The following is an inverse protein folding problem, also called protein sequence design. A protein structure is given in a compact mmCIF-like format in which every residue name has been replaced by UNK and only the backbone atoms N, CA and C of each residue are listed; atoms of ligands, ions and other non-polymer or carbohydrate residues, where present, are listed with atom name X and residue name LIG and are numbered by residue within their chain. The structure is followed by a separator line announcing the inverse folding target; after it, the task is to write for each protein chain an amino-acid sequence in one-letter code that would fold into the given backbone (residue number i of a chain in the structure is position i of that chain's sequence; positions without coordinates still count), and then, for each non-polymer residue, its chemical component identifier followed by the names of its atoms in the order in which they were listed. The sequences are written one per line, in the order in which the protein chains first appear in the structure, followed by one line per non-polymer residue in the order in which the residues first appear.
data_IF_407608520504
#
_entry.id   IF_407608520504
#
_cell.length_a   1.000
_cell.length_b   1.000
_cell.length_c   1.000
_cell.angle_alpha   90.00
_cell.angle_beta   90.00
_cell.angle_gamma   90.00
#
_symmetry.space_group_name_H-M   'P 1'
#
loop_
_entity.id
_entity.type
_entity.pdbx_description
1 polymer ?
#
# COMPACT_ATOMS: atom_id res chain seq x y z
N UNK A 1 -2.11 4.16 -24.01
CA UNK A 1 -0.87 2.78 -23.68
C UNK A 1 -1.62 2.72 -22.27
N UNK A 2 -1.72 1.28 -21.51
CA UNK A 2 -1.72 1.62 -20.26
C UNK A 2 -0.14 1.61 -19.24
N UNK A 3 -0.64 2.32 -18.38
CA UNK A 3 0.62 2.54 -17.58
C UNK A 3 1.55 1.12 -17.08
N UNK A 4 2.91 1.82 -16.94
CA UNK A 4 4.02 0.85 -17.11
C UNK A 4 4.64 0.85 -15.31
N UNK A 5 4.53 -0.09 -14.95
CA UNK A 5 5.10 -0.02 -13.37
C UNK A 5 5.85 -0.74 -13.27
N UNK A 6 6.84 -0.36 -12.64
CA UNK A 6 8.01 -1.64 -11.98
C UNK A 6 8.37 -1.31 -10.74
N UNK A 7 8.51 -2.52 -9.54
CA UNK A 7 8.57 -2.94 -8.43
C UNK A 7 10.05 -2.96 -8.08
N UNK A 8 10.40 -2.43 -6.77
CA UNK A 8 11.58 -2.67 -6.71
C UNK A 8 11.75 -2.66 -4.99
N UNK A 9 13.34 -3.09 -4.41
CA UNK A 9 13.29 -3.07 -3.01
C UNK A 9 14.00 -2.02 -2.50
N UNK A 10 13.22 -1.01 -1.32
CA UNK A 10 14.06 0.15 -0.71
C UNK A 10 14.29 -0.87 0.80
N UNK A 11 15.35 -0.20 1.73
CA UNK A 11 14.90 -0.61 2.81
C UNK A 11 15.21 -2.00 3.01
N UNK A 12 15.26 -2.51 4.21
CA UNK A 12 14.66 -4.04 4.74
C UNK A 12 13.72 -4.57 4.01
N UNK A 13 12.84 -3.72 3.93
CA UNK A 13 11.08 -4.64 3.69
C UNK A 13 10.26 -3.61 3.00
N UNK A 14 10.69 -2.65 2.56
CA UNK A 14 9.89 -1.26 1.84
C UNK A 14 10.06 -1.87 0.37
N UNK A 15 8.75 -1.54 -0.36
CA UNK A 15 8.78 -1.46 -1.74
C UNK A 15 8.53 -0.52 -2.58
N UNK A 16 9.67 -0.06 -3.39
CA UNK A 16 9.66 1.12 -3.92
C UNK A 16 8.82 0.78 -4.94
N UNK A 17 8.16 1.81 -5.55
CA UNK A 17 7.50 1.54 -7.14
C UNK A 17 7.47 2.74 -8.12
N UNK A 18 7.84 2.78 -9.36
CA UNK A 18 7.45 3.88 -10.25
C UNK A 18 6.38 3.39 -11.14
N UNK A 19 5.68 4.18 -11.43
CA UNK A 19 4.50 4.17 -12.44
C UNK A 19 4.96 5.75 -13.42
N UNK A 20 4.60 4.81 -15.20
CA UNK A 20 5.17 5.68 -16.31
C UNK A 20 4.13 5.62 -17.49
N UNK A 21 3.76 6.74 -17.80
CA UNK A 21 2.87 6.97 -18.51
C UNK A 21 3.72 6.73 -20.04
N UNK A 22 3.56 6.15 -20.70
CA UNK A 22 4.22 5.61 -21.99
C UNK A 22 4.13 6.25 -23.12
N UNK A 23 2.71 7.80 -23.46
CA UNK A 23 2.59 8.33 -24.08
C UNK A 23 3.69 9.49 -23.88
N UNK A 24 3.71 10.14 -23.00
CA UNK A 24 4.17 11.44 -22.09
C UNK A 24 6.26 11.19 -22.36
N UNK A 25 6.09 9.90 -21.32
CA UNK A 25 7.44 9.66 -20.75
C UNK A 25 7.20 10.04 -19.42
N UNK A 26 6.13 10.74 -19.04
CA UNK A 26 6.34 11.12 -17.59
C UNK A 26 6.35 9.86 -16.34
N UNK A 27 7.43 9.88 -15.36
CA UNK A 27 7.29 8.68 -14.30
C UNK A 27 7.71 9.36 -12.94
N UNK A 28 6.78 8.73 -12.13
CA UNK A 28 6.12 8.97 -10.60
C UNK A 28 7.53 7.95 -9.73
N UNK A 29 7.84 8.70 -9.00
CA UNK A 29 7.88 7.17 -7.98
C UNK A 29 6.83 7.30 -6.95
N UNK A 30 6.36 6.33 -6.15
CA UNK A 30 5.52 6.27 -4.80
C UNK A 30 6.18 5.83 -3.91
N UNK A 31 6.05 7.19 -3.04
CA UNK A 31 7.39 7.38 -1.68
C UNK A 31 8.62 7.16 -2.39
N UNK A 32 9.43 7.56 -1.51
CA UNK A 32 10.89 7.56 -1.88
C UNK A 32 11.81 7.28 -0.35
N UNK A 33 11.78 5.70 -0.44
CA UNK A 33 12.40 5.16 1.13
C UNK A 33 13.93 5.76 0.92
N UNK A 34 14.43 5.70 -0.19
CA UNK A 34 15.75 5.97 -0.19
C UNK A 34 16.04 6.20 -1.72
N UNK A 35 17.39 7.38 -1.87
CA UNK A 35 17.96 7.92 -3.17
C UNK A 35 18.31 6.58 -3.86
N UNK A 36 19.34 6.23 -3.62
CA UNK A 36 20.14 4.75 -4.25
C UNK A 36 18.91 3.82 -5.28
N UNK A 37 17.88 3.06 -4.50
CA UNK A 37 17.29 2.32 -4.82
C UNK A 37 16.32 2.76 -6.32
N UNK A 38 16.01 3.96 -5.69
CA UNK A 38 15.33 4.49 -6.73
C UNK A 38 16.25 4.85 -8.34
N UNK A 39 17.05 5.62 -8.03
CA UNK A 39 18.18 5.54 -9.31
C UNK A 39 18.43 4.46 -9.70
N UNK A 40 18.73 3.35 -9.00
CA UNK A 40 18.84 1.91 -9.65
C UNK A 40 17.79 1.27 -10.19
N UNK A 41 16.89 1.76 -10.16
CA UNK A 41 15.16 1.62 -10.88
C UNK A 41 15.05 2.50 -11.93
N UNK A 42 15.16 3.53 -11.68
CA UNK A 42 15.62 4.10 -13.20
C UNK A 42 15.98 3.90 -14.23
N UNK A 43 17.39 3.29 -14.08
CA UNK A 43 18.88 2.97 -14.69
C UNK A 43 18.00 1.88 -15.26
N UNK A 44 17.80 0.72 -14.48
CA UNK A 44 17.18 -0.40 -15.10
C UNK A 44 16.04 -0.45 -15.77
N UNK A 45 15.07 0.80 -15.95
CA UNK A 45 14.10 0.93 -16.37
C UNK A 45 14.13 1.97 -17.66
N UNK A 46 15.42 2.69 -17.98
CA UNK A 46 15.46 3.47 -18.66
C UNK A 46 14.97 4.83 -18.40
N UNK A 47 14.33 4.73 -17.29
CA UNK A 47 13.26 5.76 -17.13
C UNK A 47 14.00 7.74 -16.32
N UNK A 48 12.96 8.56 -16.69
CA UNK A 48 13.31 9.69 -16.01
C UNK A 48 11.97 10.27 -14.95
N UNK A 49 12.54 10.58 -13.71
CA UNK A 49 11.89 10.41 -12.93
C UNK A 49 11.30 12.32 -12.92
N UNK A 50 10.00 12.38 -12.86
CA UNK A 50 9.45 13.71 -13.20
C UNK A 50 8.59 14.05 -12.23
N UNK A 51 8.18 12.95 -11.35
CA UNK A 51 6.99 13.28 -9.92
C UNK A 51 7.24 12.64 -8.70
N UNK A 52 7.16 12.89 -7.82
CA UNK A 52 6.98 11.57 -6.81
C UNK A 52 5.71 11.87 -5.92
N UNK A 53 4.87 10.84 -5.58
CA UNK A 53 3.42 10.59 -5.13
C UNK A 53 3.96 10.15 -3.67
N UNK A 54 3.67 11.50 -2.56
CA UNK A 54 3.51 10.67 -1.07
C UNK A 54 2.61 9.84 -1.04
N UNK A 55 2.36 8.85 -0.04
CA UNK A 55 1.17 8.49 0.40
C UNK A 55 1.35 8.84 2.02
N UNK A 56 2.42 8.92 2.94
CA UNK A 56 2.38 9.78 3.82
C UNK A 56 3.89 9.93 4.68
N UNK A 57 3.94 10.63 5.71
CA UNK A 57 5.07 11.20 6.11
C UNK A 57 5.96 10.61 6.85
N UNK A 58 5.77 9.08 7.01
CA UNK A 58 6.94 8.27 8.02
C UNK A 58 8.09 8.24 7.26
N UNK A 59 9.48 8.66 8.06
CA UNK A 59 10.41 8.52 7.52
C UNK A 59 10.93 7.46 6.43
N UNK A 60 10.81 6.74 6.28
CA UNK A 60 11.11 5.05 5.55
C UNK A 60 9.91 5.55 4.55
N UNK A 61 9.37 6.03 4.13
CA UNK A 61 8.15 6.87 3.02
C UNK A 61 8.97 7.98 1.90
N UNK A 62 9.53 9.06 3.07
CA UNK A 62 9.87 10.60 2.81
C UNK A 62 11.75 10.65 2.46
N UNK A 63 12.77 10.11 3.03
CA UNK A 63 13.86 10.38 3.47
C UNK A 63 14.99 10.75 2.50
N UNK A 64 14.30 9.83 1.65
CA UNK A 64 15.53 9.96 -0.15
C UNK A 64 14.87 10.91 -1.22
N UNK A 65 13.59 11.57 -0.70
CA UNK A 65 12.76 12.89 -1.40
C UNK A 65 13.94 13.90 -1.54
N UNK A 66 13.98 14.86 -0.67
CA UNK A 66 15.34 16.00 -1.21
C UNK A 66 16.50 15.58 -2.18
N UNK A 67 16.83 14.33 -1.99
CA UNK A 67 18.20 14.20 -3.01
C UNK A 67 17.64 13.96 -3.85
N UNK A 68 16.34 13.17 -4.11
CA UNK A 68 16.15 12.79 -5.67
C UNK A 68 15.37 14.41 -5.98
N UNK A 69 15.02 14.98 -5.64
CA UNK A 69 14.45 16.38 -6.12
C UNK A 69 15.68 17.37 -6.34
N UNK A 70 16.42 17.37 -5.57
CA UNK A 70 17.78 18.25 -5.98
C UNK A 70 18.27 17.61 -7.10
N UNK A 71 18.19 16.45 -7.31
CA UNK A 71 19.12 15.97 -8.76
C UNK A 71 17.84 16.14 -9.70
N UNK A 72 16.62 15.84 -9.56
CA UNK A 72 15.73 15.80 -10.60
C UNK A 72 14.69 16.78 -11.26
N UNK A 73 14.94 17.33 -10.38
CA UNK A 73 13.91 18.88 -10.24
C UNK A 73 12.20 18.47 -9.93
N UNK A 74 12.13 17.13 -9.87
CA UNK A 74 10.86 16.57 -10.15
C UNK A 74 9.87 17.22 -9.22
N UNK A 75 8.48 16.74 -9.12
CA UNK A 75 7.31 17.71 -8.91
C UNK A 75 7.11 16.91 -7.66
N UNK A 76 7.33 17.36 -6.49
CA UNK A 76 6.65 16.31 -5.17
C UNK A 76 5.36 16.89 -4.74
N UNK A 77 4.15 15.61 -4.91
CA UNK A 77 2.60 15.66 -4.31
C UNK A 77 3.19 14.88 -3.03
N UNK A 78 2.27 15.87 -1.81
CA UNK A 78 1.94 15.06 -0.52
C UNK A 78 0.60 15.37 -0.21
N UNK A 79 0.23 14.65 1.10
CA UNK A 79 -0.93 14.91 1.43
C UNK A 79 -1.10 16.30 2.23
N UNK A 80 -2.06 16.81 2.09
CA UNK A 80 -1.60 18.63 2.86
C UNK A 80 -1.85 17.94 4.86
N UNK A 81 -2.44 16.91 5.14
CA UNK A 81 -1.88 17.15 6.32
C UNK A 81 -0.44 16.78 6.77
N UNK A 82 0.44 16.10 6.01
CA UNK A 82 2.05 16.04 6.08
C UNK A 82 2.55 17.42 5.99
N UNK A 83 1.82 18.69 5.63
CA UNK A 83 2.91 19.66 4.78
C UNK A 83 3.85 19.75 6.09
N UNK A 84 3.45 19.90 7.45
CA UNK A 84 4.80 20.39 8.25
C UNK A 84 6.19 19.20 8.35
N UNK A 85 5.67 18.19 7.82
CA UNK A 85 6.88 16.81 7.82
C UNK A 85 7.58 16.92 6.15
N UNK A 86 6.59 17.43 5.14
CA UNK A 86 7.23 17.16 3.49
C UNK A 86 7.19 18.56 3.30
N UNK A 87 7.59 19.97 3.63
CA UNK A 87 7.42 21.23 3.49
C UNK A 87 8.29 21.94 2.46
N UNK A 88 8.58 20.28 2.01
CA UNK A 88 9.46 20.68 0.44
C UNK A 88 8.40 19.65 -1.02
N UNK A 89 7.09 19.84 -0.50
CA UNK A 89 6.48 19.64 -1.55
C UNK A 89 6.12 20.63 -2.22
N UNK A 90 5.21 20.54 -3.31
CA UNK A 90 5.12 21.47 -4.60
C UNK A 90 3.68 21.63 -4.75
N UNK A 91 2.93 20.18 -4.26
CA UNK A 91 1.43 20.20 -4.30
C UNK A 91 1.30 19.35 -2.93
N UNK A 92 0.13 20.16 -2.35
CA UNK A 92 -0.56 19.55 -1.21
C UNK A 92 -1.81 18.95 -1.79
N UNK A 93 -2.54 17.49 -1.18
CA UNK A 93 -3.73 16.98 -2.39
C UNK A 93 -3.82 16.27 -0.92
N UNK A 94 -5.74 16.46 -0.98
CA UNK A 94 -6.50 16.46 0.07
C UNK A 94 -7.64 15.20 -0.39
N UNK A 95 -8.72 14.46 -0.10
CA UNK A 95 -9.46 13.53 -0.27
C UNK A 95 -10.19 14.34 -1.75
N UNK A 96 -10.92 13.55 -2.41
CA UNK A 96 -10.93 13.44 -3.98
C UNK A 96 -10.46 14.26 -5.21
N UNK A 97 -9.36 15.21 -4.46
CA UNK A 97 -8.49 15.56 -5.80
C UNK A 97 -7.72 14.42 -6.77
N UNK A 98 -7.44 14.70 -7.88
CA UNK A 98 -6.97 14.50 -8.84
C UNK A 98 -5.67 14.19 -9.23
N UNK A 99 -4.16 13.74 -9.70
CA UNK A 99 -3.13 13.94 -9.69
C UNK A 99 -2.89 13.75 -10.87
N UNK A 100 -2.11 14.25 -11.99
CA UNK A 100 -1.96 13.92 -13.31
C UNK A 100 -0.53 13.55 -13.55
N UNK A 101 -0.05 12.79 -14.13
CA UNK A 101 0.84 12.29 -14.43
C UNK A 101 1.02 11.64 -15.61
N UNK A 102 1.69 12.87 -16.83
CA UNK A 102 1.70 12.64 -18.29
C UNK A 102 -0.55 12.86 -18.53
N UNK A 103 -1.03 11.68 -19.23
CA UNK A 103 -2.05 11.28 -19.67
C UNK A 103 -3.19 10.31 -18.43
N UNK A 104 -2.04 9.71 -17.65
CA UNK A 104 -2.60 8.94 -16.37
C UNK A 104 -3.01 10.35 -15.35
N UNK A 105 -4.42 9.55 -14.69
CA UNK A 105 -5.11 10.25 -13.80
C UNK A 105 -5.38 9.56 -12.70
N UNK A 106 -4.77 9.67 -11.70
CA UNK A 106 -4.95 9.29 -10.24
C UNK A 106 -5.87 10.15 -9.36
N UNK A 107 -6.20 9.23 -8.74
CA UNK A 107 -7.86 10.22 -7.99
C UNK A 107 -7.10 9.58 -6.83
N UNK A 108 -6.89 10.70 -5.65
CA UNK A 108 -6.85 11.02 -3.90
C UNK A 108 -7.43 10.70 -3.23
N UNK A 109 -6.95 9.54 -2.45
CA UNK A 109 -8.03 8.70 -1.17
C UNK A 109 -7.61 9.07 -0.10
N UNK A 110 -8.31 10.17 0.75
CA UNK A 110 -7.40 9.67 1.93
C UNK A 110 -8.18 8.26 2.54
N UNK A 111 -7.01 8.01 3.62
CA UNK A 111 -7.16 6.34 3.90
C UNK A 111 -6.24 6.43 5.30
N UNK A 112 -7.05 7.58 6.11
CA UNK A 112 -6.68 7.32 7.34
C UNK A 112 -6.15 5.99 8.10
N UNK A 113 -5.50 5.91 9.20
CA UNK A 113 -5.66 4.49 10.10
C UNK A 113 -4.15 3.85 10.68
N UNK A 114 -3.54 4.05 9.42
CA UNK A 114 -1.75 3.99 9.72
C UNK A 114 -1.34 4.84 10.38
N UNK A 115 -1.44 6.22 9.93
CA UNK A 115 -1.64 7.68 10.38
C UNK A 115 -2.61 8.36 9.86
N UNK A 116 -2.94 9.81 10.30
CA UNK A 116 -4.23 10.52 10.20
C UNK A 116 -3.44 11.30 8.57
N UNK A 117 -2.45 11.29 8.59
CA UNK A 117 -2.09 11.88 6.98
C UNK A 117 -2.19 11.28 5.55
N UNK A 118 -2.30 9.55 5.53
CA UNK A 118 -2.13 8.52 4.86
C UNK A 118 -3.05 9.09 3.77
N UNK A 119 -2.94 8.76 2.71
CA UNK A 119 -3.49 9.05 1.38
C UNK A 119 -3.36 7.68 0.51
N UNK A 120 -3.86 6.82 -0.38
CA UNK A 120 -3.89 6.01 -1.34
C UNK A 120 -4.45 6.68 -2.69
N UNK A 121 -3.68 6.06 -3.92
CA UNK A 121 -3.46 6.70 -5.28
C UNK A 121 -4.27 5.34 -5.90
N UNK A 122 -5.29 6.46 -6.68
CA UNK A 122 -5.80 5.03 -7.51
C UNK A 122 -5.88 5.42 -8.97
N UNK A 123 -5.79 4.55 -9.90
CA UNK A 123 -5.56 4.90 -11.25
C UNK A 123 -6.38 3.89 -11.82
N UNK A 124 -7.59 4.39 -11.76
CA UNK A 124 -8.82 4.01 -12.16
C UNK A 124 -8.18 3.00 -13.94
N UNK A 125 -8.09 3.92 -14.70
CA UNK A 125 -8.17 3.35 -16.27
C UNK A 125 -7.01 2.35 -16.08
N UNK A 126 -6.22 1.74 -15.08
CA UNK A 126 -5.23 1.23 -15.07
C UNK A 126 -5.10 -0.08 -14.00
N UNK A 127 -6.37 0.37 -13.33
CA UNK A 127 -6.52 -0.87 -12.56
C UNK A 127 -5.35 -0.87 -11.31
N UNK A 128 -4.58 0.55 -11.04
CA UNK A 128 -3.55 0.32 -10.39
C UNK A 128 -3.93 0.94 -8.63
N UNK A 129 -3.85 0.45 -7.55
CA UNK A 129 -4.09 1.08 -6.68
C UNK A 129 -2.57 1.28 -5.66
N UNK A 130 -2.26 2.84 -5.52
CA UNK A 130 -1.06 2.28 -4.48
C UNK A 130 -1.69 2.94 -3.14
N UNK A 131 -1.47 1.59 -2.26
CA UNK A 131 -2.08 1.72 -1.07
C UNK A 131 -1.45 2.11 0.38
N UNK A 132 0.48 2.57 -0.08
CA UNK A 132 0.82 2.70 1.15
C UNK A 132 0.97 1.65 1.99
N UNK A 133 0.70 2.44 3.32
CA UNK A 133 0.96 1.47 4.47
C UNK A 133 -0.51 1.15 4.92
N UNK A 134 -1.97 1.38 3.90
CA UNK A 134 -2.98 0.74 4.61
C UNK A 134 -3.60 -0.75 4.50
N UNK A 135 -3.26 -0.98 2.97
CA UNK A 135 -3.45 -2.40 2.94
C UNK A 135 -2.16 -3.00 2.15
N UNK A 136 -1.67 -4.14 2.63
CA UNK A 136 -0.54 -4.62 2.72
C UNK A 136 -1.55 -6.46 2.02
N UNK A 137 -0.64 -6.71 1.37
CA UNK A 137 -0.30 -8.43 0.63
C UNK A 137 -1.05 -8.95 2.00
N UNK A 138 -2.01 -9.74 2.26
CA UNK A 138 -2.48 -10.84 3.42
C UNK A 138 -2.42 -9.95 4.35
N UNK A 139 -2.49 -8.77 4.83
CA UNK A 139 -2.26 -7.99 5.92
C UNK A 139 -2.71 -6.21 5.91
N UNK A 140 -2.82 -5.39 7.25
CA UNK A 140 -2.75 -3.99 7.19
C UNK A 140 -2.19 -3.53 8.06
N UNK A 141 -1.56 -1.98 7.75
CA UNK A 141 -0.64 -1.65 8.75
C UNK A 141 -1.44 -1.25 10.39
N UNK A 142 -0.15 -1.25 10.87
CA UNK A 142 -0.47 -1.16 12.54
C UNK A 142 -1.54 0.67 12.45
N UNK A 143 -2.26 0.08 13.18
CA UNK A 143 -3.00 1.53 13.63
C UNK A 143 -2.09 2.39 14.65
N UNK A 144 -1.55 3.37 14.28
CA UNK A 144 -0.46 3.97 15.33
C UNK A 144 -1.36 5.61 16.04
N UNK A 145 -1.92 5.80 15.15
CA UNK A 145 -1.93 7.50 15.32
C UNK A 145 -3.29 8.16 14.98
N UNK A 146 -4.22 7.50 14.61
CA UNK A 146 -5.29 7.39 14.48
C UNK A 146 -6.22 6.16 14.96
N UNK A 147 -7.43 5.83 14.51
CA UNK A 147 -8.23 4.92 15.23
C UNK A 147 -8.86 3.33 14.50
N UNK A 148 -8.87 2.98 15.12
CA UNK A 148 -9.30 1.01 14.63
C UNK A 148 -10.55 1.23 13.44
N UNK A 149 -11.49 2.48 13.66
CA UNK A 149 -12.62 2.79 13.05
C UNK A 149 -12.06 3.34 12.13
N UNK A 150 -10.91 4.37 11.93
CA UNK A 150 -10.48 5.12 10.57
C UNK A 150 -10.21 3.98 9.53
N UNK A 151 -9.17 3.30 10.68
CA UNK A 151 -8.78 2.24 9.31
C UNK A 151 -9.57 1.31 8.70
N UNK A 152 -10.65 0.34 9.72
CA UNK A 152 -11.78 0.01 9.27
C UNK A 152 -12.74 0.30 8.35
N UNK A 153 -12.51 1.85 8.03
CA UNK A 153 -13.54 2.44 7.17
C UNK A 153 -12.43 2.50 5.82
N UNK A 154 -10.97 3.01 5.67
CA UNK A 154 -10.19 3.14 4.68
C UNK A 154 -10.19 1.63 4.08
N UNK A 155 -10.19 0.06 4.72
CA UNK A 155 -10.16 -0.71 4.14
C UNK A 155 -11.18 -1.38 3.70
N UNK A 156 -12.42 -0.39 4.06
CA UNK A 156 -13.67 -0.91 3.35
C UNK A 156 -13.56 -0.89 2.42
N UNK A 157 -13.40 1.28 1.73
CA UNK A 157 -13.64 1.57 0.65
C UNK A 157 -12.42 1.01 -0.21
N UNK A 158 -11.40 0.77 0.14
CA UNK A 158 -10.41 -0.14 -1.23
C UNK A 158 -10.68 -1.54 -1.49
N UNK A 159 -11.22 -2.52 -0.26
CA UNK A 159 -11.84 -3.20 -0.81
C UNK A 159 -13.37 -3.24 -1.77
N UNK A 160 -13.94 -1.91 -2.13
CA UNK A 160 -14.81 -1.98 -3.08
C UNK A 160 -14.55 -1.80 -3.87
N UNK A 161 -13.17 -1.24 -4.45
CA UNK A 161 -12.75 -1.40 -5.79
C UNK A 161 -12.95 -2.97 -6.46
N UNK A 162 -13.11 -2.78 -7.84
CA UNK A 162 -12.62 -4.00 -8.60
C UNK A 162 -11.84 -5.00 -8.04
N UNK A 163 -12.25 -6.00 -8.11
CA UNK A 163 -11.56 -7.40 -7.86
C UNK A 163 -10.49 -7.59 -8.34
N UNK A 164 -10.10 -6.74 -9.72
CA UNK A 164 -8.90 -7.25 -10.59
C UNK A 164 -7.92 -5.97 -10.33
N UNK A 165 -8.47 -5.18 -9.28
CA UNK A 165 -7.89 -3.75 -9.27
C UNK A 165 -6.36 -4.44 -8.43
N UNK A 166 -5.37 -4.04 -8.65
CA UNK A 166 -3.82 -4.09 -8.22
C UNK A 166 -3.42 -3.49 -7.42
N UNK A 167 -2.83 -4.18 -5.92
CA UNK A 167 -2.48 -3.47 -5.11
C UNK A 167 -1.08 -3.34 -4.39
N UNK A 168 -0.44 -1.98 -4.96
CA UNK A 168 0.95 -2.27 -4.21
C UNK A 168 0.57 -1.39 -3.14
N UNK A 169 1.56 -2.37 -2.27
CA UNK A 169 1.76 -1.79 -1.29
C UNK A 169 3.20 -1.27 -0.57
N UNK A 170 3.25 -0.38 0.46
CA UNK A 170 4.41 0.02 1.04
C UNK A 170 5.79 -0.67 1.64
N UNK A 171 5.37 -2.58 1.76
CA UNK A 171 6.19 -3.03 2.37
C UNK A 171 5.73 -4.52 1.86
N UNK A 172 6.82 -5.35 2.01
CA UNK A 172 7.06 -6.66 2.33
C UNK A 172 6.83 -7.46 2.81
N UNK A 173 5.52 -7.67 4.28
CA UNK A 173 5.06 -8.30 4.91
C UNK A 173 4.91 -9.53 4.91
N UNK A 174 4.32 -10.08 3.91
CA UNK A 174 3.66 -10.94 2.80
C UNK A 174 4.05 -12.15 4.40
N UNK A 175 5.19 -12.90 4.46
CA UNK A 175 5.56 -13.86 4.92
C UNK A 175 4.58 -14.10 6.48
N UNK A 176 4.88 -12.92 7.04
CA UNK A 176 4.69 -12.65 8.70
C UNK A 176 2.93 -12.15 8.44
N UNK A 177 2.54 -11.93 7.22
CA UNK A 177 1.21 -11.74 7.64
C UNK A 177 0.11 -12.71 7.23
N UNK A 178 0.44 -13.59 6.27
CA UNK A 178 0.15 -14.98 5.72
C UNK A 178 0.44 -16.21 7.36
N UNK A 179 1.31 -16.02 7.78
CA UNK A 179 1.61 -17.01 9.57
C UNK A 179 0.21 -16.27 9.94
N UNK A 180 0.41 -15.20 10.71
CA UNK A 180 -0.86 -14.57 10.96
C UNK A 180 -2.66 -14.93 10.55
N UNK A 181 -2.55 -14.52 8.98
CA UNK A 181 -3.86 -14.54 8.88
C UNK A 181 -4.04 -16.26 9.05
N UNK A 182 -2.90 -17.57 8.47
CA UNK A 182 -3.20 -19.00 9.21
C UNK A 182 -3.82 -19.41 10.56
N UNK A 183 -2.98 -18.56 11.11
CA UNK A 183 -3.44 -18.76 12.65
C UNK A 183 -4.81 -18.24 13.13
N UNK A 184 -5.74 -16.82 12.42
CA UNK A 184 -6.69 -16.41 12.22
C UNK A 184 -7.45 -17.10 11.48
N UNK A 185 -7.30 -17.88 10.57
CA UNK A 185 -8.55 -18.72 9.39
C UNK A 185 -7.97 -19.67 8.98
N UNK A 186 -7.81 -20.88 10.05
CA UNK A 186 -6.93 -22.01 9.69
C UNK A 186 -7.68 -23.07 8.34
N UNK A 187 -8.63 -22.90 8.31
CA UNK A 187 -9.76 -23.87 7.53
C UNK A 187 -9.60 -23.17 6.09
N UNK A 188 -9.25 -21.68 6.09
CA UNK A 188 -9.15 -21.08 4.50
C UNK A 188 -8.43 -21.70 3.40
N UNK A 189 -8.74 -22.47 2.72
CA UNK A 189 -8.30 -23.00 1.36
C UNK A 189 -7.32 -22.27 0.73
N UNK A 190 -7.69 -21.31 0.29
CA UNK A 190 -7.43 -20.01 -0.34
C UNK A 190 -6.30 -19.77 0.15
N UNK A 191 -6.01 -18.97 1.19
CA UNK A 191 -5.20 -18.73 2.26
C UNK A 191 -4.06 -19.90 2.45
N UNK A 192 -4.57 -21.38 2.51
CA UNK A 192 -3.09 -22.15 2.39
C UNK A 192 -2.43 -22.04 1.21
N UNK A 193 -3.16 -21.67 0.19
CA UNK A 193 -2.57 -21.58 -1.53
C UNK A 193 -1.70 -20.38 -1.63
N UNK A 194 -2.05 -19.63 -0.93
CA UNK A 194 -1.46 -17.97 -1.13
C UNK A 194 0.02 -18.12 0.03
N UNK A 195 -0.37 -19.02 0.66
CA UNK A 195 0.74 -19.31 1.72
C UNK A 195 2.17 -19.72 1.55
N UNK A 196 1.99 -21.01 0.90
CA UNK A 196 2.97 -21.51 -0.37
C UNK A 196 3.30 -20.62 -1.31
N UNK A 197 2.75 -19.94 -1.75
CA UNK A 197 3.17 -18.50 -3.18
C UNK A 197 3.88 -18.17 -2.09
N UNK A 198 3.74 -17.11 -0.94
CA UNK A 198 4.50 -16.27 -0.57
C UNK A 198 5.62 -17.23 0.23
N UNK A 199 5.89 -18.36 0.51
CA UNK A 199 7.27 -19.08 0.81
C UNK A 199 8.12 -19.65 -0.42
N UNK A 200 7.29 -19.74 -1.22
CA UNK A 200 8.10 -19.89 -2.88
C UNK A 200 9.21 -18.27 -3.31
N UNK A 201 7.79 -17.63 -3.40
CA UNK A 201 8.19 -16.01 -3.48
C UNK A 201 9.34 -15.72 -3.01
N UNK A 202 9.42 -15.56 -1.46
CA UNK A 202 10.84 -15.34 -0.39
C UNK A 202 11.82 -16.41 -0.69
N UNK A 203 11.78 -17.48 -1.25
CA UNK A 203 12.49 -18.51 -1.31
C UNK A 203 13.46 -17.78 -3.08
N UNK A 204 12.56 -17.45 -3.68
CA UNK A 204 13.39 -16.71 -5.05
C UNK A 204 13.60 -15.24 -5.04
N UNK A 205 13.21 -14.69 -3.89
CA UNK A 205 13.84 -13.30 -3.84
C UNK A 205 12.73 -12.19 -4.75
N UNK A 206 11.63 -12.94 -4.30
CA UNK A 206 10.12 -12.08 -5.37
C UNK A 206 9.67 -11.24 -4.73
N UNK A 207 9.14 -10.24 -5.26
CA UNK A 207 7.88 -9.77 -4.12
C UNK A 207 6.20 -10.82 -4.44
N UNK A 208 5.47 -10.56 -3.58
CA UNK A 208 4.15 -10.71 -4.14
C UNK A 208 3.44 -9.67 -4.15
N UNK A 209 3.66 -8.54 -4.80
CA UNK A 209 3.60 -7.61 -5.25
C UNK A 209 2.98 -7.13 -6.68
N UNK A 210 2.70 -6.58 -7.39
CA UNK A 210 0.93 -6.51 -6.64
C UNK A 210 0.26 -7.29 -6.34
N UNK A 211 -0.32 -8.01 -5.25
CA UNK A 211 -1.47 -8.77 -4.97
C UNK A 211 -3.01 -7.88 -5.80
N UNK A 212 -4.19 -8.38 -5.56
CA UNK A 212 -5.33 -7.74 -6.75
C UNK A 212 -6.70 -7.60 -5.18
N UNK A 213 -6.96 -6.91 -5.21
CA UNK A 213 -8.73 -6.93 -4.09
C UNK A 213 -8.98 -8.14 -4.30
N UNK A 214 -9.44 -8.77 -5.38
CA UNK A 214 -10.19 -10.18 -5.25
C UNK A 214 -9.39 -11.25 -4.42
N UNK A 215 -8.03 -11.09 -4.34
CA UNK A 215 -7.44 -12.09 -3.56
C UNK A 215 -7.51 -11.40 -2.24
N UNK A 216 -7.33 -9.98 -2.00
CA UNK A 216 -7.26 -9.86 -0.79
C UNK A 216 -8.44 -10.03 0.32
N UNK A 217 -9.66 -10.03 -0.57
CA UNK A 217 -11.14 -9.94 -0.20
C UNK A 217 -11.15 -11.98 0.00
N UNK A 218 -10.37 -12.56 -0.28
CA UNK A 218 -10.48 -14.33 -0.19
C UNK A 218 -10.05 -14.91 0.62
N UNK A 219 -8.58 -13.90 1.32
CA UNK A 219 -7.95 -14.60 2.14
C UNK A 219 -6.93 -13.17 2.92
N UNK A 220 -7.40 -11.96 2.93
CA UNK A 220 -6.86 -11.35 3.71
C UNK A 220 -7.55 -11.01 5.34
N UNK A 221 -7.31 -11.42 6.49
CA UNK A 221 -8.03 -11.68 7.78
C UNK A 221 -8.57 -10.06 8.40
N UNK A 222 -8.27 -9.27 7.81
CA UNK A 222 -8.63 -7.73 7.88
C UNK A 222 -9.48 -7.52 6.94
N UNK A 223 -9.48 -8.19 5.71
CA UNK A 223 -10.89 -7.36 4.59
C UNK A 223 -11.44 -8.39 5.22
N UNK A 224 -11.78 -9.54 5.43
CA UNK A 224 -12.60 -10.90 6.33
C UNK A 224 -13.29 -10.53 7.32
N UNK A 225 -13.07 -9.14 8.01
CA UNK A 225 -13.22 -9.23 9.63
C UNK A 225 -15.00 -9.73 9.86
N UNK A 226 -15.37 -9.60 8.72
CA UNK A 226 -17.29 -10.10 8.48
C UNK A 226 -17.68 -11.65 8.81
N UNK A 227 -16.45 -12.18 8.41
CA UNK A 227 -16.48 -13.80 8.32
C UNK A 227 -16.67 -14.46 9.83
N UNK A 228 -17.57 -15.33 10.03
CA UNK A 228 -17.88 -16.01 11.43
C UNK A 228 -16.87 -16.66 11.73
N UNK A 229 -16.00 -17.39 10.95
CA UNK A 229 -14.85 -18.24 11.23
C UNK A 229 -14.05 -16.76 12.30
N UNK A 230 -13.61 -15.90 11.97
CA UNK A 230 -13.04 -14.87 12.16
C UNK A 230 -13.22 -14.52 13.40
N UNK A 231 -14.59 -13.96 13.47
CA UNK A 231 -15.53 -13.42 14.89
C UNK A 231 -14.99 -14.71 16.00
N UNK A 232 -14.77 -15.75 15.65
CA UNK A 232 -14.69 -16.75 16.47
C UNK A 232 -13.45 -17.13 17.01
N UNK A 233 -12.42 -16.59 16.20
CA UNK A 233 -11.20 -17.13 16.17
C UNK A 233 -10.67 -15.83 17.22
N UNK A 234 -11.12 -14.70 17.57
CA UNK A 234 -11.15 -13.75 18.47
C UNK A 234 -11.98 -13.32 19.52
N UNK A 235 -13.13 -14.34 19.51
CA UNK A 235 -13.58 -14.33 21.08
C UNK A 235 -15.23 -13.10 20.48
N UNK A 236 -15.45 -12.61 19.30
CA UNK A 236 -16.27 -11.45 19.11
C UNK A 236 -17.56 -12.26 17.97
N UNK A 237 -17.94 -13.27 18.41
CA UNK A 237 -19.15 -14.18 17.96
C UNK A 237 -20.12 -12.84 18.17
N UNK A 238 -21.22 -12.36 16.93
CA UNK A 238 -22.63 -11.71 17.20
C UNK A 238 -22.32 -10.41 17.24
N UNK A 239 -20.78 -10.08 17.47
CA UNK A 239 -20.09 -8.70 17.02
C UNK A 239 -20.19 -7.97 15.76
N UNK A 240 -20.12 -6.72 15.37
CA UNK A 240 -19.77 -6.27 14.30
C UNK A 240 -18.61 -6.44 13.46
N UNK A 241 -18.19 -6.11 12.50
CA UNK A 241 -17.30 -6.76 11.48
C UNK A 241 -15.94 -5.73 12.33
N UNK A 242 -16.29 -4.31 12.41
CA UNK A 242 -15.05 -3.18 12.97
C UNK A 242 -14.58 -3.67 14.10
N UNK A 243 -15.73 -4.30 14.95
CA UNK A 243 -14.68 -4.69 16.19
C UNK A 243 -14.27 -6.37 15.89
N UNK A 244 -14.22 -7.20 15.70
CA UNK A 244 -13.78 -7.71 15.18
C UNK A 244 -12.41 -7.51 14.38
N UNK A 245 -12.30 -6.66 13.37
CA UNK A 245 -11.48 -6.15 12.78
C UNK A 245 -10.15 -5.60 14.29
N UNK A 246 -10.44 -4.72 14.94
CA UNK A 246 -9.71 -4.34 16.15
C UNK A 246 -9.43 -5.81 16.76
N UNK A 247 -9.74 -6.38 17.21
CA UNK A 247 -9.10 -7.87 17.78
C UNK A 247 -8.18 -8.41 17.26
N UNK A 248 -8.77 -8.52 15.65
CA UNK A 248 -7.63 -8.91 14.81
C UNK A 248 -6.19 -8.04 14.88
N UNK A 249 -6.30 -7.37 14.75
CA UNK A 249 -5.72 -6.05 14.54
C UNK A 249 -4.88 -6.20 15.91
N UNK A 250 -5.04 -5.94 16.92
CA UNK A 250 -4.45 -5.78 18.35
C UNK A 250 -3.64 -7.60 18.53
N UNK A 251 -4.80 -8.46 17.93
CA UNK A 251 -3.58 -9.95 17.87
C UNK A 251 -2.38 -10.24 17.16
N UNK A 252 -2.76 -9.21 16.11
CA UNK A 252 -1.36 -9.43 15.36
C UNK A 252 -0.48 -8.64 15.56
N UNK A 253 -0.98 -7.53 16.49
CA UNK A 253 0.60 -6.44 16.90
C UNK A 253 1.19 -7.76 17.92
N UNK A 254 0.92 -8.08 18.67
CA UNK A 254 1.18 -8.62 19.68
C UNK A 254 1.99 -10.48 19.13
N UNK A 255 1.52 -10.98 18.03
CA UNK A 255 1.43 -11.91 17.13
C UNK A 255 2.90 -12.30 16.84
N UNK A 256 4.05 -13.58 17.34
CA UNK A 256 5.24 -14.10 17.29
C UNK A 256 5.43 -14.98 15.88
#
# INVERSE_FOLDING_TARGET
MPAEIHAFRCLDDNIGVLIRDPQSGACAAIDAPEEQPVLDALKETGWDLTDILVTHRHADHIQGIPALKARFGCRVVAPAKAQAEVPFADVYVTEGDSVLLGELNGHVWETPGHCRDHVSYWFAADRALFAGDTLFTLGCGRVMESTYAEMWHSLQRLAALPDEARVYSGHDYVLSNAKFALAADPDNEALKARMREAELAAKEGRFLVPSTIGEEKATNPFLRAGEPALAKSVGKEGRGAGEVFQALREWKNNFR
#
